data_IF_076460603121
#
_entry.id   IF_076460603121
#
_cell.length_a   1.000
_cell.length_b   1.000
_cell.length_c   1.000
_cell.angle_alpha   90.00
_cell.angle_beta   90.00
_cell.angle_gamma   90.00
#
_symmetry.space_group_name_H-M   'P 1'
#
loop_
_entity.id
_entity.type
_entity.pdbx_description
1 polymer ?
#
# COMPACT_ATOMS: atom_id res chain seq x y z
N UNK A 1 4.67 -15.89 -11.78
CA UNK A 1 4.83 -15.57 -10.81
C UNK A 1 4.82 -16.86 -9.57
N UNK A 2 5.86 -17.03 -8.95
CA UNK A 2 5.94 -18.10 -7.98
C UNK A 2 5.79 -17.67 -6.13
N UNK A 3 5.53 -18.55 -5.39
CA UNK A 3 5.69 -18.28 -4.36
C UNK A 3 6.43 -17.52 -3.55
N UNK A 4 7.57 -18.20 -4.15
CA UNK A 4 8.35 -17.68 -3.33
C UNK A 4 9.08 -15.95 -3.77
N UNK A 5 8.59 -15.78 -4.95
CA UNK A 5 8.62 -13.98 -5.04
C UNK A 5 7.48 -13.39 -4.28
N UNK A 6 6.66 -13.74 -4.34
CA UNK A 6 5.62 -12.75 -3.15
C UNK A 6 6.20 -12.52 -2.01
N UNK A 7 6.67 -13.98 -1.53
CA UNK A 7 7.16 -13.87 -0.06
C UNK A 7 8.48 -12.65 -0.29
N UNK A 8 9.42 -12.78 -1.00
CA UNK A 8 10.15 -11.66 -1.40
C UNK A 8 10.02 -10.14 -1.27
N UNK A 9 8.35 -10.05 -1.95
CA UNK A 9 8.23 -9.15 -1.86
C UNK A 9 7.22 -8.50 -0.57
N UNK A 10 6.65 -9.12 -0.08
CA UNK A 10 6.34 -8.98 1.24
C UNK A 10 7.07 -8.82 2.64
N UNK A 11 7.96 -9.46 2.74
CA UNK A 11 9.66 -9.75 3.40
C UNK A 11 10.51 -7.87 2.96
N UNK A 12 10.50 -7.65 2.00
CA UNK A 12 11.13 -5.93 1.75
C UNK A 12 10.16 -5.08 2.06
N UNK A 13 8.92 -5.42 1.83
CA UNK A 13 7.86 -4.09 2.04
C UNK A 13 7.79 -4.17 4.18
N UNK A 14 7.89 -5.70 4.30
CA UNK A 14 8.22 -5.33 5.73
C UNK A 14 8.76 -4.78 6.46
N UNK A 15 10.21 -4.81 5.87
CA UNK A 15 11.81 -4.41 5.66
C UNK A 15 11.47 -2.80 5.72
N UNK A 16 11.24 -2.83 4.95
CA UNK A 16 11.18 -1.36 4.49
C UNK A 16 10.06 0.13 5.27
N UNK A 17 9.56 -0.82 5.87
CA UNK A 17 8.03 -0.11 6.97
C UNK A 17 9.25 -0.46 8.26
N UNK A 18 9.93 -1.34 8.32
CA UNK A 18 10.99 -1.09 9.62
C UNK A 18 10.64 -2.01 10.47
N UNK A 19 9.75 -3.27 9.86
CA UNK A 19 9.43 -4.48 10.83
C UNK A 19 10.82 -5.34 11.67
N UNK A 20 11.56 -5.11 12.16
CA UNK A 20 12.52 -6.29 12.49
C UNK A 20 13.20 -6.61 13.52
N UNK A 21 11.82 -6.59 14.52
CA UNK A 21 12.28 -7.13 15.83
C UNK A 21 10.72 -7.73 16.29
N UNK A 22 11.22 -9.14 16.54
CA UNK A 22 10.06 -10.30 17.21
C UNK A 22 9.86 -10.14 18.54
N UNK A 23 10.49 -9.57 19.68
CA UNK A 23 10.15 -9.34 20.62
C UNK A 23 8.99 -8.05 20.96
N UNK A 24 9.26 -7.14 20.26
CA UNK A 24 8.14 -6.00 20.38
C UNK A 24 7.27 -5.78 19.07
N UNK A 25 7.29 -6.53 17.78
CA UNK A 25 6.70 -6.21 16.76
C UNK A 25 6.50 -7.25 15.68
N UNK A 26 6.34 -7.44 14.78
CA UNK A 26 6.82 -8.11 13.70
C UNK A 26 7.92 -8.07 13.26
N UNK A 27 8.60 -9.23 13.06
CA UNK A 27 10.18 -9.25 12.08
C UNK A 27 9.91 -10.01 10.92
N UNK A 28 10.17 -9.12 9.67
CA UNK A 28 10.38 -9.73 8.40
C UNK A 28 10.96 -10.79 8.40
N UNK A 29 12.11 -11.31 9.33
CA UNK A 29 12.92 -12.00 8.53
C UNK A 29 12.43 -13.70 8.82
N UNK A 30 11.64 -13.30 10.39
CA UNK A 30 10.72 -15.20 10.63
C UNK A 30 9.75 -14.75 10.99
N UNK A 31 8.96 -13.86 10.44
CA UNK A 31 7.39 -14.22 10.28
C UNK A 31 6.90 -15.35 9.09
N UNK A 32 6.11 -16.02 9.43
CA UNK A 32 5.17 -16.91 8.88
C UNK A 32 4.52 -16.08 7.29
N UNK A 33 4.72 -16.64 5.99
CA UNK A 33 4.39 -16.02 4.83
C UNK A 33 3.13 -17.18 4.06
N UNK A 34 1.94 -16.77 4.25
CA UNK A 34 0.80 -17.78 3.22
C UNK A 34 0.47 -17.13 2.31
N UNK A 35 0.65 -17.96 1.09
CA UNK A 35 0.45 -17.55 0.11
C UNK A 35 -1.22 -18.20 -0.25
N UNK A 36 -2.30 -17.55 -0.33
CA UNK A 36 -3.46 -18.20 -0.33
C UNK A 36 -4.32 -17.36 -1.59
N UNK A 37 -3.37 -17.04 -2.81
CA UNK A 37 -3.87 -15.82 -3.74
C UNK A 37 -4.30 -17.43 -4.89
N UNK A 38 -5.91 -17.14 -5.17
CA UNK A 38 -6.50 -18.09 -6.18
C UNK A 38 -6.63 -17.12 -7.44
N UNK A 39 -6.69 -17.24 -9.08
CA UNK A 39 -7.30 -16.60 -9.83
C UNK A 39 -8.53 -15.77 -9.69
N UNK A 40 -9.03 -15.15 -10.77
CA UNK A 40 -9.56 -14.49 -10.50
C UNK A 40 -11.16 -15.46 -10.84
N UNK A 41 -12.43 -15.25 -10.03
CA UNK A 41 -13.45 -16.00 -10.96
C UNK A 41 -13.87 -15.77 -12.30
N UNK A 42 -13.89 -16.79 -13.12
CA UNK A 42 -14.57 -16.67 -14.36
C UNK A 42 -15.94 -15.77 -14.81
N UNK A 43 -16.84 -15.97 -14.13
CA UNK A 43 -18.33 -14.70 -13.92
C UNK A 43 -17.74 -13.84 -13.43
N UNK A 44 -16.58 -13.36 -12.92
CA UNK A 44 -16.58 -12.04 -12.87
C UNK A 44 -15.88 -11.60 -13.97
N UNK A 45 -14.69 -11.98 -14.36
CA UNK A 45 -14.28 -12.01 -15.76
C UNK A 45 -14.97 -11.77 -16.69
N UNK A 46 -16.25 -12.70 -17.00
CA UNK A 46 -16.88 -12.52 -18.18
C UNK A 46 -17.45 -11.21 -17.93
N UNK A 47 -18.39 -11.16 -16.70
CA UNK A 47 -18.52 -9.74 -16.54
C UNK A 47 -17.95 -8.25 -17.19
N UNK A 48 -16.96 -8.35 -16.70
CA UNK A 48 -15.74 -6.82 -16.59
C UNK A 48 -15.06 -7.13 -17.71
N UNK A 49 -14.16 -7.80 -18.36
CA UNK A 49 -13.48 -7.58 -19.90
C UNK A 49 -13.30 -8.75 -20.59
N UNK A 50 -13.80 -9.92 -20.29
CA UNK A 50 -13.42 -10.74 -21.12
C UNK A 50 -13.98 -10.63 -22.66
N UNK A 51 -13.74 -10.51 -23.96
CA UNK A 51 -13.89 -10.34 -24.61
C UNK A 51 -14.76 -8.69 -25.08
N UNK A 52 -14.12 -7.85 -24.26
CA UNK A 52 -14.70 -6.39 -24.85
C UNK A 52 -13.25 -5.32 -24.66
N UNK A 53 -13.69 -4.74 -26.02
CA UNK A 53 -12.24 -3.52 -25.99
C UNK A 53 -12.22 -2.73 -24.87
N UNK A 54 -11.12 -2.40 -24.30
CA UNK A 54 -10.75 -1.16 -23.27
C UNK A 54 -11.71 -0.02 -22.78
N UNK A 55 -12.54 0.27 -23.95
CA UNK A 55 -14.07 1.14 -23.63
C UNK A 55 -15.02 0.46 -23.01
N UNK A 56 -15.07 -0.47 -23.27
CA UNK A 56 -15.89 -1.86 -23.20
C UNK A 56 -16.05 -1.93 -21.66
N UNK A 57 -14.75 -2.06 -21.19
CA UNK A 57 -14.96 -2.81 -20.10
C UNK A 57 -15.28 -2.36 -18.99
N UNK A 58 -16.37 -2.99 -18.12
CA UNK A 58 -17.33 -3.01 -16.99
C UNK A 58 -16.77 -2.47 -15.58
N UNK A 59 -17.41 -2.35 -14.50
CA UNK A 59 -17.12 -1.89 -12.79
C UNK A 59 -17.01 -3.07 -12.59
N UNK A 60 -15.54 -3.57 -11.88
CA UNK A 60 -15.43 -4.72 -11.29
C UNK A 60 -16.13 -5.39 -10.58
N UNK A 61 -16.68 -3.75 -9.30
CA UNK A 61 -18.25 -4.41 -8.65
C UNK A 61 -18.85 -3.33 -8.28
N UNK A 62 -19.88 -3.36 -7.72
CA UNK A 62 -21.02 -2.41 -7.18
C UNK A 62 -20.15 -1.02 -6.40
N UNK A 63 -20.52 -0.40 -6.59
CA UNK A 63 -19.98 1.12 -5.16
C UNK A 63 -20.16 2.56 -6.07
N UNK A 64 -20.07 3.51 -4.45
CA UNK A 64 -20.54 4.94 -5.06
C UNK A 64 -19.39 5.75 -5.19
N UNK A 65 -18.21 6.15 -5.77
CA UNK A 65 -17.29 7.20 -5.96
C UNK A 65 -18.04 8.73 -5.26
N UNK A 66 -17.16 9.47 -4.48
CA UNK A 66 -17.25 10.91 -4.18
C UNK A 66 -16.09 11.58 -4.59
N UNK A 67 -15.92 12.84 -4.97
CA UNK A 67 -14.27 13.28 -5.19
C UNK A 67 -14.92 14.75 -4.43
N UNK A 68 -13.89 15.22 -3.69
CA UNK A 68 -13.84 16.20 -3.44
C UNK A 68 -12.27 17.21 -3.12
N UNK A 69 -12.19 19.19 -3.19
CA UNK A 69 -11.63 19.48 -3.39
C UNK A 69 -11.89 20.71 -2.68
N UNK A 70 -10.69 21.65 -1.70
CA UNK A 70 -10.94 22.32 -0.88
C UNK A 70 -9.71 23.16 -1.29
N UNK A 71 -10.03 24.75 -1.81
CA UNK A 71 -8.41 25.89 -1.85
C UNK A 71 -8.21 26.07 -0.49
N UNK A 72 -8.46 25.13 0.68
CA UNK A 72 -7.76 25.97 2.02
C UNK A 72 -6.10 25.45 1.60
N UNK A 73 -6.01 24.75 1.08
CA UNK A 73 -4.45 24.11 0.80
C UNK A 73 -4.10 24.66 -0.70
N UNK A 74 -2.48 24.25 -1.02
CA UNK A 74 -2.03 23.98 -1.87
C UNK A 74 -2.09 23.13 -2.79
N UNK A 75 -2.31 21.73 -2.11
CA UNK A 75 -2.46 20.37 -2.57
C UNK A 75 -4.39 20.50 -2.90
N UNK A 76 -5.23 21.51 -3.05
CA UNK A 76 -6.60 21.45 -2.86
C UNK A 76 -7.09 20.04 -1.64
N UNK A 77 -6.38 19.61 -0.78
CA UNK A 77 -7.05 19.26 0.55
C UNK A 77 -7.12 20.17 1.65
N UNK A 78 -8.33 19.57 2.72
CA UNK A 78 -8.90 19.96 3.67
C UNK A 78 -7.38 20.10 4.53
N UNK A 79 -7.80 21.33 5.55
CA UNK A 79 -6.20 21.94 6.27
C UNK A 79 -6.20 21.05 7.18
N UNK A 80 -7.05 20.39 7.57
CA UNK A 80 -7.34 19.28 9.19
C UNK A 80 -6.83 17.81 8.29
N UNK A 81 -6.89 17.97 7.71
CA UNK A 81 -5.80 16.49 6.73
C UNK A 81 -4.66 16.48 6.48
N UNK A 82 -4.26 17.74 5.67
CA UNK A 82 -2.89 17.97 5.68
C UNK A 82 -2.27 18.20 7.11
N UNK A 83 -2.68 18.55 7.83
CA UNK A 83 -1.89 18.48 9.79
C UNK A 83 -1.94 17.25 9.93
N UNK A 84 -2.87 16.82 10.00
CA UNK A 84 -2.99 15.13 10.63
C UNK A 84 -1.77 13.97 9.37
N UNK A 85 -2.23 13.98 8.30
CA UNK A 85 -1.35 13.30 7.66
C UNK A 85 -0.10 13.74 6.85
N UNK A 86 -0.30 14.78 6.52
CA UNK A 86 1.24 15.56 5.69
C UNK A 86 2.26 16.13 6.51
N UNK A 87 1.57 16.84 8.21
CA UNK A 87 3.05 17.11 9.21
C UNK A 87 3.31 16.77 10.18
N UNK A 88 1.82 15.86 10.37
CA UNK A 88 2.02 15.09 11.98
C UNK A 88 2.84 13.56 11.87
N UNK A 89 1.85 12.64 11.02
CA UNK A 89 1.78 11.11 10.56
C UNK A 89 3.30 11.17 9.66
N UNK A 90 3.75 12.21 9.21
CA UNK A 90 5.06 11.84 7.94
C UNK A 90 5.59 12.32 8.69
N UNK A 91 5.48 13.38 9.54
CA UNK A 91 6.91 13.85 10.29
C UNK A 91 7.56 13.09 11.17
N UNK A 92 6.73 12.68 11.89
CA UNK A 92 6.87 11.33 13.08
C UNK A 92 7.43 10.06 12.12
N UNK A 93 7.03 9.73 11.28
CA UNK A 93 7.63 8.86 10.39
C UNK A 93 9.15 9.14 9.71
N UNK A 94 9.35 10.13 9.55
CA UNK A 94 10.64 11.05 8.98
C UNK A 94 11.52 10.59 10.23
N UNK A 95 11.35 11.38 11.37
CA UNK A 95 12.14 11.44 12.22
C UNK A 95 12.54 10.14 13.23
N UNK A 96 11.55 9.23 12.56
CA UNK A 96 11.95 7.61 13.37
C UNK A 96 12.73 7.10 12.21
N UNK A 97 12.76 7.48 10.90
CA UNK A 97 13.84 6.47 10.06
C UNK A 97 15.25 7.17 10.53
N UNK A 98 15.10 8.63 10.68
CA UNK A 98 16.32 9.32 10.89
C UNK A 98 17.15 9.00 11.62
N UNK A 99 16.52 8.52 13.07
CA UNK A 99 17.28 8.28 14.13
C UNK A 99 17.66 6.43 14.13
N UNK A 100 17.07 5.53 13.22
CA UNK A 100 17.50 4.48 12.82
C UNK A 100 18.23 4.05 11.94
N UNK A 101 18.69 4.56 11.14
CA UNK A 101 18.92 4.68 9.86
C UNK A 101 19.99 5.95 9.40
N UNK A 102 21.37 6.13 9.59
CA UNK A 102 21.75 6.80 8.94
C UNK A 102 21.50 7.07 7.47
N UNK A 103 21.02 8.14 6.90
CA UNK A 103 20.76 8.27 5.38
C UNK A 103 22.03 7.56 4.15
N UNK A 104 23.25 7.44 5.03
CA UNK A 104 24.11 6.56 4.15
C UNK A 104 24.25 5.31 4.26
N UNK A 105 23.44 4.66 4.69
CA UNK A 105 22.92 2.97 4.65
C UNK A 105 22.07 2.72 4.12
N UNK A 106 21.93 3.61 3.08
CA UNK A 106 20.50 3.11 2.08
C UNK A 106 20.66 3.84 0.54
N UNK A 107 22.20 3.96 0.22
CA UNK A 107 22.35 4.24 -1.35
C UNK A 107 22.96 3.13 -1.00
#
# INVERSE_FOLDING_TARGET
MTIHEYEIIVRNTLKRVGFDDAEHSIDYRTCKIHDLIDQQSPDIAQAVHVNKSDEEIGAGDQGLMSGYATNETRSMMPSSFQLAKGQLAIGVSDQWWEQLYNFDDIS
#
